data_IF_843491224745
#
_entry.id   IF_843491224745
#
_cell.length_a   1.000
_cell.length_b   1.000
_cell.length_c   1.000
_cell.angle_alpha   90.00
_cell.angle_beta   90.00
_cell.angle_gamma   90.00
#
_symmetry.space_group_name_H-M   'P 1'
#
loop_
_entity.id
_entity.type
_entity.pdbx_description
1 polymer ?
#
# COMPACT_ATOMS: atom_id res chain seq x y z
N UNK A 1 2.66 -67.14 5.80
CA UNK A 1 1.23 -66.91 5.21
C UNK A 1 1.04 -65.68 5.68
N UNK A 2 1.29 -64.61 4.49
CA UNK A 2 -0.12 -63.54 4.72
C UNK A 2 0.16 -62.63 6.61
N UNK A 3 0.56 -61.43 5.89
CA UNK A 3 -0.01 -59.82 5.78
C UNK A 3 -0.83 -59.68 6.78
N UNK A 4 -0.66 -58.07 7.31
CA UNK A 4 -1.67 -57.27 7.69
C UNK A 4 -0.60 -56.03 7.96
N UNK A 5 0.14 -55.31 7.71
CA UNK A 5 -0.60 -54.38 6.67
C UNK A 5 -0.48 -52.82 7.95
N UNK A 6 0.70 -51.88 7.22
CA UNK A 6 0.81 -50.44 7.80
C UNK A 6 -0.55 -49.62 8.10
N UNK A 7 -0.51 -48.50 8.93
CA UNK A 7 -1.17 -47.34 9.15
C UNK A 7 -1.74 -46.83 10.56
N UNK A 8 -1.57 -45.70 11.12
CA UNK A 8 -1.20 -44.86 10.72
C UNK A 8 -0.91 -43.79 11.67
N UNK A 9 -0.36 -43.11 12.33
CA UNK A 9 -0.73 -41.82 13.01
C UNK A 9 0.47 -40.52 12.87
N UNK A 10 0.01 -39.85 12.26
CA UNK A 10 0.41 -38.59 12.01
C UNK A 10 0.71 -37.64 13.02
N UNK A 11 2.37 -37.41 13.33
CA UNK A 11 2.91 -36.38 14.17
C UNK A 11 2.31 -34.77 13.62
N UNK A 12 1.67 -34.34 13.75
CA UNK A 12 0.66 -32.85 13.56
C UNK A 12 2.13 -32.27 14.06
N UNK A 13 3.11 -32.03 13.49
CA UNK A 13 4.25 -30.90 13.60
C UNK A 13 3.94 -29.70 13.45
N UNK A 14 3.17 -28.86 14.40
CA UNK A 14 2.53 -27.35 14.47
C UNK A 14 3.69 -26.95 14.22
N UNK A 15 3.70 -26.44 12.65
CA UNK A 15 4.54 -25.44 12.26
C UNK A 15 3.58 -23.98 12.96
N UNK A 16 4.36 -23.56 13.68
CA UNK A 16 3.67 -22.06 14.33
C UNK A 16 4.54 -20.93 13.37
N UNK A 17 3.95 -20.92 12.26
CA UNK A 17 4.19 -19.64 11.58
C UNK A 17 3.72 -18.87 12.08
N UNK A 18 5.30 -18.19 11.97
CA UNK A 18 5.36 -16.52 12.87
C UNK A 18 4.91 -16.41 11.70
N UNK A 19 3.57 -15.51 11.72
CA UNK A 19 3.30 -14.39 10.82
C UNK A 19 4.56 -13.04 11.24
N UNK A 20 5.19 -12.38 9.53
CA UNK A 20 6.05 -11.43 9.93
C UNK A 20 5.08 -10.46 10.55
N UNK A 21 4.97 -9.75 11.49
CA UNK A 21 4.55 -8.48 11.93
C UNK A 21 4.76 -7.53 10.57
N UNK A 22 3.61 -7.41 10.41
CA UNK A 22 3.79 -5.99 9.49
C UNK A 22 3.79 -5.23 10.13
N UNK A 23 5.08 -4.71 10.32
CA UNK A 23 5.18 -3.45 10.65
C UNK A 23 4.35 -2.25 9.85
N UNK A 24 3.44 -1.86 9.97
CA UNK A 24 3.07 -0.27 9.11
C UNK A 24 4.04 0.39 8.02
N UNK A 25 4.72 0.34 6.82
CA UNK A 25 5.88 1.23 6.68
C UNK A 25 5.75 2.71 7.05
N UNK A 26 6.58 2.07 7.87
CA UNK A 26 7.35 3.51 8.58
C UNK A 26 7.74 4.58 7.07
N UNK A 27 7.10 5.93 7.23
CA UNK A 27 7.49 7.09 7.03
C UNK A 27 8.56 7.20 6.22
N UNK A 28 9.06 6.85 4.87
CA UNK A 28 10.44 6.75 3.85
C UNK A 28 10.59 8.40 3.44
N UNK A 29 11.68 9.18 4.26
CA UNK A 29 11.93 10.55 4.11
C UNK A 29 12.14 10.19 2.45
N UNK A 30 12.73 9.66 1.72
CA UNK A 30 13.19 9.64 0.19
C UNK A 30 11.91 9.44 -0.75
N UNK A 31 10.87 9.27 0.08
CA UNK A 31 9.86 9.60 -0.77
C UNK A 31 9.09 11.43 -0.81
N UNK A 32 9.66 12.18 0.30
CA UNK A 32 9.01 13.44 0.83
C UNK A 32 8.67 14.37 -1.16
N UNK A 33 9.97 14.30 -1.61
CA UNK A 33 9.85 14.93 -2.79
C UNK A 33 8.71 14.27 -3.82
N UNK A 34 8.18 12.75 -3.68
CA UNK A 34 7.56 12.36 -4.77
C UNK A 34 6.28 12.56 -4.32
N UNK A 35 6.26 12.41 -2.90
CA UNK A 35 5.00 13.04 -2.18
C UNK A 35 4.97 14.03 -2.85
N UNK A 36 5.01 15.20 -2.77
CA UNK A 36 5.04 16.80 -2.85
C UNK A 36 5.03 16.71 -4.53
N UNK A 37 5.52 16.15 -5.49
CA UNK A 37 5.19 16.05 -6.69
C UNK A 37 3.89 15.37 -7.25
N UNK A 38 3.24 14.89 -6.50
CA UNK A 38 2.21 13.82 -6.79
C UNK A 38 1.17 14.65 -6.15
N UNK A 39 1.18 15.48 -4.87
CA UNK A 39 0.35 16.13 -4.27
C UNK A 39 0.15 17.54 -5.41
N UNK A 40 0.74 17.98 -5.59
CA UNK A 40 0.70 19.54 -6.71
C UNK A 40 -0.24 18.77 -7.92
N UNK A 41 0.35 17.36 -9.04
CA UNK A 41 -0.24 17.03 -9.93
C UNK A 41 -1.47 16.80 -9.27
N UNK A 42 -2.24 16.24 -8.10
CA UNK A 42 -3.09 16.54 -7.52
C UNK A 42 -4.37 17.74 -7.77
N UNK A 43 -3.56 18.84 -7.05
CA UNK A 43 -3.89 20.07 -6.76
C UNK A 43 -4.30 20.68 -8.14
N UNK A 44 -3.20 20.27 -9.59
CA UNK A 44 -3.31 20.83 -10.64
C UNK A 44 -4.74 19.84 -11.36
N UNK A 45 -5.39 18.54 -11.20
CA UNK A 45 -5.86 17.88 -12.00
C UNK A 45 -6.94 18.72 -11.51
N UNK A 46 -7.38 19.58 -10.48
CA UNK A 46 -8.49 19.80 -9.79
C UNK A 46 -9.74 19.26 -9.42
N UNK A 47 -9.39 18.23 -8.98
CA UNK A 47 -10.09 17.31 -8.25
C UNK A 47 -11.25 16.20 -8.41
N UNK A 48 -10.76 15.33 -9.58
CA UNK A 48 -11.94 15.11 -10.40
C UNK A 48 -12.20 13.51 -9.91
N UNK A 49 -11.73 13.07 -8.54
CA UNK A 49 -11.79 11.74 -8.54
C UNK A 49 -12.69 11.36 -7.55
N UNK A 50 -13.16 10.44 -7.16
CA UNK A 50 -14.09 9.65 -6.10
C UNK A 50 -13.50 9.98 -5.07
N UNK A 51 -14.56 10.64 -4.07
CA UNK A 51 -14.25 11.13 -2.79
C UNK A 51 -13.68 12.49 -2.63
N UNK A 52 -13.35 12.74 -3.84
CA UNK A 52 -12.67 14.58 -3.47
C UNK A 52 -13.71 15.67 -2.89
N UNK A 53 -13.05 16.73 -2.41
CA UNK A 53 -13.41 17.68 -1.80
C UNK A 53 -14.86 18.38 -2.36
N UNK A 54 -16.08 19.21 -2.73
CA UNK A 54 -16.72 19.63 -2.98
C UNK A 54 -16.10 20.98 -3.09
N UNK A 55 -15.38 21.58 -1.89
CA UNK A 55 -15.08 22.88 -2.24
C UNK A 55 -13.68 23.13 -2.33
N UNK A 56 -13.01 23.21 -3.38
CA UNK A 56 -12.28 23.38 -4.14
C UNK A 56 -10.94 23.73 -3.22
N UNK A 57 -11.26 24.86 -1.96
CA UNK A 57 -10.25 25.30 -1.09
C UNK A 57 -9.42 24.06 -0.16
N UNK A 58 -10.87 22.90 0.03
CA UNK A 58 -10.01 21.73 0.40
C UNK A 58 -9.37 21.02 -0.11
N UNK A 59 -8.82 21.31 -1.36
CA UNK A 59 -8.25 20.32 -2.37
C UNK A 59 -6.61 20.21 -1.90
N UNK A 60 -6.00 21.33 -1.74
CA UNK A 60 -4.36 21.17 -1.63
C UNK A 60 -3.79 19.99 0.13
N UNK A 61 -4.97 20.25 1.18
CA UNK A 61 -5.09 19.47 2.46
C UNK A 61 -5.84 17.99 1.71
N UNK A 62 -7.01 18.00 0.59
CA UNK A 62 -7.33 16.38 0.82
C UNK A 62 -5.76 15.76 -0.57
N UNK A 63 -5.38 16.64 -1.25
CA UNK A 63 -4.31 16.06 -2.09
C UNK A 63 -3.07 16.00 -1.03
N UNK A 64 -2.66 16.64 -0.33
CA UNK A 64 -1.51 16.20 0.56
C UNK A 64 -2.21 14.55 1.71
N UNK A 65 -3.39 14.47 1.97
CA UNK A 65 -3.62 13.35 2.75
C UNK A 65 -3.54 12.44 1.73
N UNK A 66 -3.98 12.23 0.51
CA UNK A 66 -4.28 11.36 -0.60
C UNK A 66 -2.77 10.75 -0.60
N UNK A 67 -1.96 11.54 -0.83
CA UNK A 67 0.19 11.97 -1.57
C UNK A 67 0.56 10.45 -0.44
N UNK A 68 0.18 11.43 0.88
CA UNK A 68 0.71 11.08 2.36
C UNK A 68 0.51 9.34 2.40
N UNK A 69 -1.04 9.05 2.48
CA UNK A 69 -1.65 7.50 2.66
C UNK A 69 -1.52 6.72 1.94
N UNK A 70 -1.10 7.33 0.36
CA UNK A 70 -0.87 6.17 -0.72
C UNK A 70 0.58 5.43 -0.57
N UNK A 71 1.56 6.75 -0.44
CA UNK A 71 3.47 6.41 -0.12
C UNK A 71 3.71 5.70 1.18
N UNK A 72 3.16 6.08 2.17
CA UNK A 72 3.42 5.69 3.91
C UNK A 72 1.94 4.18 3.79
N UNK A 73 1.61 3.79 2.92
CA UNK A 73 1.32 2.13 2.62
C UNK A 73 1.84 0.97 1.63
N UNK A 74 2.74 1.92 0.84
CA UNK A 74 3.81 1.45 -0.16
C UNK A 74 4.87 0.22 0.89
N UNK A 75 5.02 -0.86 0.59
CA UNK A 75 6.36 -1.70 1.40
C UNK A 75 7.85 -1.27 0.88
N UNK A 76 8.70 -1.04 2.63
CA UNK A 76 9.75 -0.28 1.18
C UNK A 76 10.46 -1.23 0.61
N UNK A 77 10.56 -2.06 0.73
CA UNK A 77 11.09 -3.15 -0.23
C UNK A 77 10.63 -3.22 -2.10
N UNK A 78 9.36 -2.56 -2.08
CA UNK A 78 8.63 -1.89 -3.26
C UNK A 78 9.20 -0.61 -4.06
N UNK A 79 9.09 0.55 -2.71
CA UNK A 79 10.15 1.69 -2.61
C UNK A 79 11.32 1.56 -3.18
N UNK A 80 12.13 1.06 -2.52
CA UNK A 80 13.48 0.48 -3.09
C UNK A 80 13.53 -0.02 -4.69
N UNK A 81 12.81 -0.75 -4.82
CA UNK A 81 12.74 -1.32 -5.96
C UNK A 81 12.88 0.16 -6.96
N UNK A 82 11.51 0.43 -6.75
CA UNK A 82 11.18 1.91 -7.46
C UNK A 82 12.37 2.94 -7.57
N UNK A 83 12.96 3.01 -6.32
CA UNK A 83 13.86 4.04 -6.41
C UNK A 83 15.33 3.79 -7.05
N UNK A 84 15.15 2.26 -7.23
CA UNK A 84 16.62 1.79 -8.16
C UNK A 84 16.22 1.54 -8.99
N UNK A 85 15.20 1.23 -9.55
CA UNK A 85 15.13 0.71 -10.87
C UNK A 85 14.22 1.56 -11.71
N UNK A 86 13.68 2.36 -11.41
CA UNK A 86 12.64 4.02 -11.35
C UNK A 86 11.12 3.04 -11.96
N UNK A 87 11.28 1.63 -11.70
CA UNK A 87 9.93 1.14 -12.10
C UNK A 87 9.72 0.29 -11.01
N UNK A 88 8.21 -0.03 -10.08
CA UNK A 88 8.05 -1.23 -9.84
C UNK A 88 6.62 -1.74 -10.20
N UNK A 89 6.83 -3.34 -10.76
CA UNK A 89 5.41 -4.05 -11.18
C UNK A 89 4.35 -4.52 -9.97
N UNK A 90 4.96 -4.18 -8.82
CA UNK A 90 4.13 -4.41 -7.52
C UNK A 90 3.86 -3.33 -7.26
N UNK A 91 4.24 -1.72 -7.15
CA UNK A 91 3.59 -0.95 -7.11
C UNK A 91 2.20 -0.58 -7.95
N UNK A 92 2.58 -0.84 -9.27
CA UNK A 92 2.04 -0.85 -10.57
C UNK A 92 0.81 -1.53 -10.48
N UNK A 93 0.51 -2.79 -9.89
CA UNK A 93 -0.33 -3.71 -9.97
C UNK A 93 -1.37 -3.35 -8.65
N UNK A 94 -1.07 -3.00 -7.79
CA UNK A 94 -1.68 -2.78 -6.40
C UNK A 94 -1.95 -0.96 -6.15
N UNK A 95 -1.93 -0.39 -7.32
CA UNK A 95 -1.86 1.13 -7.47
C UNK A 95 -3.17 1.89 -6.97
N UNK A 96 -4.22 1.51 -8.29
CA UNK A 96 -5.29 1.77 -7.80
C UNK A 96 -6.06 1.24 -6.12
N UNK A 97 -5.62 0.09 -6.34
CA UNK A 97 -6.69 -0.08 -4.79
C UNK A 97 -5.74 0.54 -3.65
N UNK A 98 -4.51 0.58 -3.74
CA UNK A 98 -3.95 1.31 -2.84
C UNK A 98 -4.38 3.44 -2.68
N UNK A 99 -4.54 3.78 -3.99
CA UNK A 99 -4.85 4.97 -4.08
C UNK A 99 -6.69 5.17 -4.29
N UNK A 100 -7.44 3.77 -3.87
CA UNK A 100 -8.41 4.15 -3.57
C UNK A 100 -9.22 3.95 -2.08
N UNK A 101 -8.14 3.72 -1.36
CA UNK A 101 -8.32 3.25 0.07
C UNK A 101 -7.53 4.49 0.54
N UNK A 102 -6.46 5.14 -0.35
CA UNK A 102 -5.66 6.42 0.43
C UNK A 102 -7.26 7.53 0.26
N UNK A 103 -7.67 7.88 -0.74
CA UNK A 103 -9.18 8.70 -1.38
C UNK A 103 -9.96 8.43 -0.20
N UNK A 104 -10.05 6.96 -0.08
CA UNK A 104 -11.45 6.99 1.05
C UNK A 104 -10.77 7.16 2.19
N UNK A 105 -9.96 7.30 2.88
CA UNK A 105 -9.17 7.61 4.48
C UNK A 105 -9.38 9.12 4.26
N UNK A 106 -9.41 9.72 3.14
CA UNK A 106 -9.27 11.38 2.88
C UNK A 106 -10.12 12.17 3.08
N UNK A 107 -11.39 11.39 2.52
CA UNK A 107 -12.76 12.27 2.01
C UNK A 107 -13.17 12.92 3.62
N UNK A 108 -12.97 14.21 2.75
CA UNK A 108 -13.63 15.54 3.88
C UNK A 108 -15.00 15.35 4.31
N UNK A 109 -15.45 15.11 5.52
CA UNK A 109 -17.07 15.09 5.90
C UNK A 109 -17.42 16.40 5.88
#
# INVERSE_FOLDING_TARGET
>A
MRLTIILAALLAAAHAAAAPASSAPAANPRLDGVKQIERNACVRAGNTGPGAPRNLKLVPKYCECVSSHYWDSVPQAEVEELMNNGQSAAIDRKKDERLAAARSACQVK
#
